data_IF_539583987650
#
_entry.id   IF_539583987650
#
_cell.length_a   1.000
_cell.length_b   1.000
_cell.length_c   1.000
_cell.angle_alpha   90.00
_cell.angle_beta   90.00
_cell.angle_gamma   90.00
#
_symmetry.space_group_name_H-M   'P 1'
#
loop_
_entity.id
_entity.type
_entity.pdbx_description
1 polymer ?
#
# COMPACT_ATOMS: atom_id res chain seq x y z
N UNK A 1 -25.18 -0.24 -4.82
CA UNK A 1 -23.77 -0.49 -5.22
C UNK A 1 -23.62 -0.77 -3.73
N UNK A 2 -23.53 -2.58 -3.76
CA UNK A 2 -22.93 -3.23 -2.87
C UNK A 2 -21.48 -3.04 -2.41
N UNK A 3 -20.98 -3.17 -1.21
CA UNK A 3 -20.00 -3.16 -0.78
C UNK A 3 -19.46 -3.90 0.06
N UNK A 4 -18.14 -4.34 0.53
CA UNK A 4 -17.34 -4.82 1.53
C UNK A 4 -16.34 -3.43 2.03
N UNK A 5 -16.22 -3.16 3.29
CA UNK A 5 -15.02 -2.68 4.05
C UNK A 5 -13.92 -3.80 5.01
N UNK A 6 -13.24 -3.48 4.30
CA UNK A 6 -11.68 -4.48 5.05
C UNK A 6 -10.65 -3.72 5.34
N UNK A 7 -9.48 -3.97 6.16
CA UNK A 7 -8.65 -3.42 6.48
C UNK A 7 -7.34 -4.58 6.42
N UNK A 8 -6.64 -3.76 6.02
CA UNK A 8 -4.76 -4.78 6.30
C UNK A 8 -3.67 -4.23 7.07
N UNK A 9 -3.44 -4.40 8.48
CA UNK A 9 -2.67 -3.57 9.34
C UNK A 9 -3.00 -2.33 9.15
N UNK A 10 -4.58 -2.14 9.31
CA UNK A 10 -4.82 -0.59 9.86
C UNK A 10 -5.04 0.06 8.54
N UNK A 11 -4.37 -0.11 7.27
CA UNK A 11 -4.90 0.49 6.06
C UNK A 11 -5.97 -0.02 5.77
N UNK A 12 -7.26 0.41 5.16
CA UNK A 12 -8.56 0.46 5.17
C UNK A 12 -8.95 0.81 3.57
N UNK A 13 -9.75 -0.53 2.85
CA UNK A 13 -10.63 0.41 1.59
C UNK A 13 -12.29 0.00 1.48
N UNK A 14 -12.89 0.97 1.06
CA UNK A 14 -14.03 -0.14 0.45
C UNK A 14 -14.03 -1.31 -0.71
N UNK A 15 -14.11 -1.93 -0.79
CA UNK A 15 -14.13 -3.45 -1.96
C UNK A 15 -15.49 -2.86 -2.52
N UNK A 16 -15.34 -3.19 -3.76
CA UNK A 16 -16.62 -3.56 -4.64
C UNK A 16 -16.52 -4.76 -5.83
N UNK A 17 -17.18 -5.30 -5.59
CA UNK A 17 -17.00 -6.67 -6.68
C UNK A 17 -17.69 -6.81 -7.91
N UNK A 18 -16.90 -6.45 -8.74
CA UNK A 18 -17.65 -6.04 -9.89
C UNK A 18 -17.27 -6.87 -11.17
N UNK A 19 -17.06 -8.81 -10.52
CA UNK A 19 -18.15 -9.29 -11.22
C UNK A 19 -19.54 -9.22 -10.61
N UNK A 20 -20.12 -8.54 -9.98
CA UNK A 20 -21.66 -8.62 -9.69
C UNK A 20 -22.53 -6.89 -9.98
N UNK A 21 -20.98 -6.16 -9.93
CA UNK A 21 -21.66 -4.53 -9.86
C UNK A 21 -20.80 -3.80 -10.35
N UNK A 22 -21.30 -2.63 -11.51
CA UNK A 22 -21.04 -1.76 -12.46
C UNK A 22 -19.95 0.23 -11.22
N UNK A 23 -18.83 -0.02 -11.25
CA UNK A 23 -18.56 1.41 -11.01
C UNK A 23 -18.15 1.82 -12.60
N UNK A 24 -18.72 3.26 -12.84
CA UNK A 24 -18.94 4.06 -13.87
C UNK A 24 -17.68 5.09 -13.96
N UNK A 25 -17.43 5.96 -12.89
CA UNK A 25 -16.20 6.53 -12.35
C UNK A 25 -15.81 6.17 -10.82
N UNK A 26 -14.92 5.27 -11.34
CA UNK A 26 -13.91 4.90 -10.57
C UNK A 26 -13.56 6.02 -9.28
N UNK A 27 -12.85 7.36 -10.07
CA UNK A 27 -12.36 8.44 -9.43
C UNK A 27 -13.16 8.97 -8.37
N UNK A 28 -14.31 9.87 -9.05
CA UNK A 28 -15.05 10.08 -8.13
C UNK A 28 -15.46 9.60 -6.69
N UNK A 29 -16.11 8.49 -7.36
CA UNK A 29 -16.46 7.33 -6.09
C UNK A 29 -15.38 7.12 -5.22
N UNK A 30 -14.29 6.86 -5.16
CA UNK A 30 -13.08 7.19 -4.49
C UNK A 30 -13.19 8.04 -3.48
N UNK A 31 -13.58 9.32 -4.13
CA UNK A 31 -13.13 10.36 -3.03
C UNK A 31 -14.53 10.43 -2.37
N UNK A 32 -15.56 9.96 -3.05
CA UNK A 32 -17.23 9.72 -2.06
C UNK A 32 -16.95 9.09 -1.04
N UNK A 33 -16.61 7.64 -1.16
CA UNK A 33 -16.57 6.94 -0.05
C UNK A 33 -15.69 6.54 0.81
N UNK A 34 -14.65 7.51 0.54
CA UNK A 34 -13.18 7.41 1.24
C UNK A 34 -13.43 8.77 2.57
N UNK A 35 -14.82 9.42 2.02
CA UNK A 35 -14.86 10.74 3.22
C UNK A 35 -15.41 10.19 4.41
N UNK A 36 -14.60 10.15 5.74
CA UNK A 36 -14.92 9.78 6.82
C UNK A 36 -15.64 10.56 7.40
N UNK A 37 -16.79 11.63 7.48
CA UNK A 37 -17.63 12.22 7.95
C UNK A 37 -19.01 12.14 7.28
N UNK A 38 -18.71 12.33 5.80
CA UNK A 38 -20.11 12.05 4.63
C UNK A 38 -20.17 10.84 4.05
N UNK A 39 -19.03 9.95 4.05
CA UNK A 39 -18.92 8.71 2.73
C UNK A 39 -18.66 7.78 3.93
N UNK A 40 -18.07 6.35 3.55
CA UNK A 40 -17.94 5.19 4.23
C UNK A 40 -17.19 5.62 5.38
N UNK A 41 -16.07 6.02 4.83
CA UNK A 41 -14.18 6.26 5.43
C UNK A 41 -13.49 5.24 4.96
N UNK A 42 -12.29 5.73 4.80
CA UNK A 42 -11.10 5.06 3.92
C UNK A 42 -10.00 5.52 3.41
N UNK A 43 -8.99 4.77 3.25
CA UNK A 43 -7.90 5.09 2.62
C UNK A 43 -8.34 5.05 0.64
N UNK A 44 -9.43 4.74 0.44
CA UNK A 44 -9.49 4.37 -0.98
C UNK A 44 -10.82 3.53 -0.84
N UNK A 45 -10.63 3.02 -2.31
CA UNK A 45 -11.49 2.21 -3.07
C UNK A 45 -10.78 1.24 -3.86
N UNK A 46 -11.15 -0.28 -3.83
CA UNK A 46 -10.52 -1.46 -5.01
C UNK A 46 -11.61 -2.07 -5.52
N UNK A 47 -11.64 -1.91 -6.29
CA UNK A 47 -12.51 -2.99 -7.51
C UNK A 47 -11.53 -4.44 -7.50
N UNK A 48 -12.60 -4.75 -7.36
CA UNK A 48 -12.34 -6.66 -7.87
C UNK A 48 -12.96 -6.95 -8.57
N UNK A 49 -12.04 -7.46 -10.15
CA UNK A 49 -12.43 -7.22 -11.46
C UNK A 49 -12.05 -8.58 -11.66
N UNK A 50 -13.06 -8.85 -13.18
CA UNK A 50 -12.63 -10.11 -13.99
C UNK A 50 -11.20 -10.20 -14.78
N UNK A 51 -10.56 -10.24 -14.95
CA UNK A 51 -9.22 -10.88 -15.23
C UNK A 51 -8.85 -11.71 -16.54
N UNK A 52 -8.11 -11.32 -17.78
CA UNK A 52 -7.85 -12.09 -18.77
C UNK A 52 -6.93 -12.74 -18.48
N UNK A 53 -5.80 -12.74 -18.05
CA UNK A 53 -4.47 -13.10 -17.61
C UNK A 53 -4.07 -13.46 -16.15
N UNK A 54 -5.39 -13.25 -15.17
CA UNK A 54 -5.28 -13.63 -14.17
C UNK A 54 -6.11 -14.13 -13.65
N UNK A 55 -6.50 -14.74 -12.08
CA UNK A 55 -7.49 -15.48 -11.66
C UNK A 55 -8.69 -14.01 -11.02
N UNK A 56 -8.06 -12.90 -10.90
CA UNK A 56 -9.00 -12.05 -10.72
C UNK A 56 -7.64 -10.13 -11.14
N UNK A 57 -8.49 -9.32 -11.39
CA UNK A 57 -7.82 -8.11 -11.11
C UNK A 57 -7.80 -7.27 -9.86
N UNK A 58 -7.10 -6.32 -9.42
CA UNK A 58 -7.00 -5.38 -8.57
C UNK A 58 -7.08 -4.07 -8.90
N UNK A 59 -7.98 -3.35 -8.59
CA UNK A 59 -7.91 -1.81 -9.58
C UNK A 59 -8.20 -1.18 -8.46
N UNK A 60 -6.99 -0.15 -7.97
CA UNK A 60 -7.27 0.85 -7.01
C UNK A 60 -7.03 2.07 -7.02
N UNK A 61 -7.76 3.14 -6.06
CA UNK A 61 -7.58 4.24 -6.07
C UNK A 61 -7.62 5.16 -4.66
N UNK A 62 -6.92 6.10 -5.01
CA UNK A 62 -6.76 6.92 -3.13
C UNK A 62 -7.80 7.41 -2.59
N UNK A 63 -8.05 7.51 -1.50
CA UNK A 63 -8.85 8.96 -1.38
C UNK A 63 -9.38 9.93 -2.26
N UNK A 64 -8.04 10.68 -2.50
CA UNK A 64 -8.08 12.05 -3.82
C UNK A 64 -8.57 11.46 -4.72
N UNK A 65 -8.81 10.18 -4.90
CA UNK A 65 -8.90 9.87 -6.35
C UNK A 65 -8.34 9.03 -7.72
N UNK A 66 -6.98 9.38 -7.21
CA UNK A 66 -5.86 8.68 -8.04
C UNK A 66 -6.14 7.57 -8.34
N UNK A 67 -5.46 6.90 -9.67
CA UNK A 67 -5.14 5.12 -9.39
C UNK A 67 -3.88 4.87 -9.07
N UNK A 68 -3.83 3.97 -8.01
CA UNK A 68 -2.79 3.22 -7.42
C UNK A 68 -2.31 2.11 -8.23
N UNK A 69 -0.65 2.10 -7.81
CA UNK A 69 -0.24 1.06 -8.74
C UNK A 69 -0.57 -0.57 -8.04
N UNK A 70 0.12 -0.35 -7.19
CA UNK A 70 -0.31 -1.90 -6.03
C UNK A 70 -0.30 -0.88 -4.43
N UNK A 71 -1.02 -2.10 -3.61
CA UNK A 71 -1.15 -2.16 -2.17
C UNK A 71 -0.89 -2.84 -1.53
N UNK A 72 0.30 -3.78 -0.99
CA UNK A 72 0.62 -4.98 -0.58
C UNK A 72 -0.72 -5.47 0.70
N UNK A 73 -1.27 -4.48 1.23
CA UNK A 73 -2.15 -4.33 2.60
C UNK A 73 -4.10 -4.76 1.39
N UNK A 74 -4.14 -4.25 0.64
CA UNK A 74 -5.03 -4.35 -0.18
C UNK A 74 -5.16 -5.48 -1.05
N UNK A 75 -3.99 -5.73 -1.47
CA UNK A 75 -4.68 -7.05 -2.41
C UNK A 75 -4.46 -8.28 -1.41
N UNK A 76 -4.28 -8.49 -0.21
CA UNK A 76 -4.21 -9.83 0.75
C UNK A 76 -5.45 -9.72 0.83
N UNK A 77 -6.30 -8.25 1.10
CA UNK A 77 -7.65 -8.42 1.49
C UNK A 77 -8.43 -8.91 -0.07
N UNK A 78 -8.23 -8.11 -1.14
CA UNK A 78 -8.41 -8.94 -2.23
C UNK A 78 -8.72 -10.48 -2.21
N UNK A 79 -7.39 -11.27 -1.92
CA UNK A 79 -7.42 -12.58 -2.26
C UNK A 79 -8.37 -13.05 -0.91
N UNK A 80 -8.19 -12.59 0.37
CA UNK A 80 -9.43 -13.42 0.87
C UNK A 80 -11.29 -12.59 0.37
N UNK A 81 -11.43 -12.00 0.13
CA UNK A 81 -12.78 -11.94 -0.37
C UNK A 81 -12.17 -12.39 -1.58
N UNK A 82 -12.15 -12.55 -2.60
CA UNK A 82 -12.29 -13.84 -3.59
C UNK A 82 -12.41 -14.81 -3.50
N UNK A 83 -11.54 -15.54 -2.45
CA UNK A 83 -11.79 -17.13 -1.99
C UNK A 83 -13.67 -17.32 -1.04
N UNK A 84 -13.45 -16.27 -0.23
CA UNK A 84 -14.52 -16.54 0.59
C UNK A 84 -16.22 -15.94 0.43
N UNK A 85 -15.87 -15.01 -0.88
CA UNK A 85 -17.08 -15.24 -1.65
C UNK A 85 -17.18 -15.83 -3.06
N UNK A 86 -16.59 -16.92 -3.40
CA UNK A 86 -16.23 -17.66 -4.16
C UNK A 86 -16.06 -17.65 -5.39
N UNK A 87 -15.81 -16.01 -5.95
CA UNK A 87 -15.06 -15.57 -7.24
C UNK A 87 -13.88 -16.28 -7.72
N UNK A 88 -13.06 -17.47 -6.62
CA UNK A 88 -12.23 -18.63 -6.53
C UNK A 88 -12.32 -19.60 -5.87
N UNK A 89 -11.92 -20.76 -6.22
CA UNK A 89 -11.92 -22.34 -5.30
C UNK A 89 -10.95 -22.78 -4.97
N UNK A 90 -9.70 -21.87 -5.25
CA UNK A 90 -8.49 -22.36 -4.90
C UNK A 90 -7.82 -21.71 -4.16
N UNK A 91 -6.66 -22.11 -2.89
CA UNK A 91 -5.85 -21.26 -2.34
C UNK A 91 -4.77 -20.30 -2.39
N UNK A 92 -4.16 -20.70 -4.04
CA UNK A 92 -3.34 -20.10 -4.58
C UNK A 92 -3.67 -19.73 -5.99
N UNK A 93 -3.65 -18.04 -5.92
CA UNK A 93 -3.93 -17.59 -6.89
C UNK A 93 -3.05 -16.18 -7.64
N UNK A 94 -3.76 -15.48 -8.49
CA UNK A 94 -3.10 -14.70 -9.17
C UNK A 94 -3.39 -13.79 -9.32
N UNK A 95 -2.92 -12.48 -8.85
CA UNK A 95 -3.86 -11.04 -9.12
C UNK A 95 -3.06 -10.37 -10.07
N UNK A 96 -3.82 -9.53 -11.07
CA UNK A 96 -3.38 -8.63 -11.88
C UNK A 96 -3.62 -7.08 -11.22
N UNK A 97 -2.57 -6.22 -11.34
CA UNK A 97 -2.37 -5.54 -10.74
C UNK A 97 -1.51 -4.42 -11.68
N UNK A 98 -1.63 -2.82 -11.46
CA UNK A 98 -0.92 -1.91 -12.30
C UNK A 98 0.57 -2.13 -12.63
N UNK A 99 0.99 -3.09 -11.51
CA UNK A 99 2.30 -3.05 -11.16
C UNK A 99 2.84 -4.59 -11.63
N UNK A 100 1.78 -5.13 -12.54
CA UNK A 100 1.57 -6.50 -12.98
C UNK A 100 1.10 -7.62 -11.88
N UNK A 101 1.25 -9.37 -12.21
CA UNK A 101 0.91 -10.03 -11.73
C UNK A 101 1.36 -10.38 -10.39
N UNK A 102 0.69 -10.64 -9.35
CA UNK A 102 1.16 -10.69 -7.75
C UNK A 102 0.34 -12.32 -7.65
N UNK A 103 1.07 -13.17 -6.78
CA UNK A 103 0.97 -14.64 -6.35
C UNK A 103 0.64 -14.69 -5.21
N UNK A 104 -0.83 -15.23 -4.49
CA UNK A 104 -0.89 -15.28 -3.54
C UNK A 104 -1.20 -16.65 -3.08
N UNK A 105 -0.69 -17.07 -1.82
CA UNK A 105 -0.66 -17.85 -1.53
C UNK A 105 -1.47 -17.82 0.20
N UNK A 106 -2.73 -18.10 0.08
CA UNK A 106 -3.73 -18.45 1.24
C UNK A 106 -3.99 -19.49 2.29
N UNK A 107 -3.89 -19.44 3.54
CA UNK A 107 -4.30 -20.21 4.40
C UNK A 107 -5.90 -20.21 4.76
N UNK A 108 -6.28 -21.30 4.58
CA UNK A 108 -7.82 -21.66 4.53
C UNK A 108 -8.16 -22.48 5.63
N UNK A 109 -9.00 -21.98 6.61
CA UNK A 109 -9.23 -22.58 8.05
C UNK A 109 -10.77 -22.59 7.83
N UNK A 110 -11.46 -24.06 8.66
CA UNK A 110 -13.10 -23.67 8.06
C UNK A 110 -13.94 -23.31 6.73
N UNK A 111 -13.11 -23.21 6.18
CA UNK A 111 -13.67 -22.54 4.40
C UNK A 111 -13.29 -21.29 4.22
N UNK A 112 -13.06 -20.55 5.29
CA UNK A 112 -12.68 -18.78 5.29
C UNK A 112 -10.95 -19.31 5.06
N UNK A 113 -10.67 -17.46 4.05
CA UNK A 113 -8.93 -17.42 4.74
C UNK A 113 -8.84 -16.69 6.14
N UNK A 114 -7.84 -17.10 6.64
CA UNK A 114 -7.12 -16.85 7.98
C UNK A 114 -6.13 -16.17 8.07
N UNK A 115 -5.32 -16.09 6.34
CA UNK A 115 -3.70 -15.38 6.34
C UNK A 115 -3.37 -15.52 4.74
N UNK A 116 -2.83 -14.31 4.54
CA UNK A 116 -2.45 -14.16 3.11
C UNK A 116 -0.80 -14.05 2.90
N UNK A 117 -0.26 -14.66 2.16
CA UNK A 117 0.95 -14.50 2.06
C UNK A 117 1.36 -13.85 0.16
N UNK A 118 1.87 -12.99 0.29
CA UNK A 118 1.99 -11.95 -1.46
C UNK A 118 3.34 -12.32 -1.66
N UNK A 119 3.56 -13.17 -2.73
CA UNK A 119 4.79 -12.36 -3.56
C UNK A 119 4.88 -11.25 -4.13
N UNK A 120 5.25 -10.59 -2.89
CA UNK A 120 5.94 -9.08 -3.89
C UNK A 120 6.85 -8.69 -5.18
N UNK A 121 7.53 -9.83 -5.21
CA UNK A 121 8.74 -9.92 -5.73
C UNK A 121 9.98 -9.14 -5.53
N UNK A 122 11.35 -9.22 -6.35
CA UNK A 122 12.43 -8.49 -5.67
C UNK A 122 12.19 -7.16 -5.61
N UNK A 123 13.18 -6.33 -4.50
CA UNK A 123 13.34 -5.43 -4.16
C UNK A 123 14.36 -4.42 -5.25
N UNK A 124 14.22 -3.42 -5.93
CA UNK A 124 15.04 -2.77 -6.92
C UNK A 124 15.49 -1.42 -6.28
N UNK A 125 17.04 -1.29 -5.97
CA UNK A 125 17.32 -0.04 -5.68
C UNK A 125 17.48 0.80 -6.48
N UNK A 126 16.77 2.17 -6.05
CA UNK A 126 16.16 3.26 -6.92
C UNK A 126 17.27 4.59 -6.53
N UNK A 127 18.04 4.12 -5.76
CA UNK A 127 19.06 5.04 -5.21
C UNK A 127 20.44 4.81 -5.31
N UNK A 128 22.00 5.87 -5.23
CA UNK A 128 22.33 5.22 -4.81
C UNK A 128 22.72 4.70 -2.82
N UNK A 129 23.82 3.95 -2.77
CA UNK A 129 23.47 3.45 -1.42
C UNK A 129 23.91 4.96 -0.34
N UNK A 130 23.25 5.15 0.56
CA UNK A 130 23.26 6.61 1.34
C UNK A 130 23.35 7.58 1.00
N UNK A 131 22.57 8.13 -0.83
CA UNK A 131 22.46 8.94 -1.18
C UNK A 131 21.86 9.85 -0.39
N UNK A 132 22.44 10.96 -0.18
CA UNK A 132 22.23 12.77 0.21
C UNK A 132 21.09 13.77 -0.09
N UNK A 133 20.07 13.53 0.80
CA UNK A 133 18.85 14.22 0.72
C UNK A 133 18.71 15.77 1.37
N UNK A 134 18.94 16.79 0.71
CA UNK A 134 18.98 18.03 1.36
C UNK A 134 17.31 18.72 1.67
N UNK A 135 16.77 18.65 3.18
CA UNK A 135 15.62 19.22 3.56
C UNK A 135 15.30 20.03 4.48
N UNK A 136 15.19 21.59 3.77
CA UNK A 136 15.11 22.61 4.93
C UNK A 136 17.04 23.39 5.08
N UNK A 137 17.93 22.87 4.85
CA UNK A 137 19.17 23.16 5.01
C UNK A 137 19.79 21.96 5.53
N UNK A 138 19.37 20.93 6.09
CA UNK A 138 19.91 19.49 6.76
C UNK A 138 19.75 18.63 5.23
N UNK A 139 20.87 17.33 5.90
CA UNK A 139 21.33 16.72 5.17
C UNK A 139 20.71 14.98 5.52
N UNK A 140 19.96 14.55 4.83
CA UNK A 140 19.76 13.12 5.52
C UNK A 140 19.96 12.27 4.42
N UNK A 141 20.71 10.88 5.04
CA UNK A 141 21.03 10.10 3.98
C UNK A 141 19.76 8.61 3.81
N UNK A 142 19.27 8.39 2.55
CA UNK A 142 18.52 7.59 2.55
C UNK A 142 19.13 6.24 1.80
N UNK A 143 17.97 5.18 1.00
CA UNK A 143 18.50 4.19 0.58
C UNK A 143 17.03 4.51 -0.22
N UNK A 144 16.64 4.45 -1.57
CA UNK A 144 15.69 4.51 -2.34
C UNK A 144 15.87 2.82 -2.73
N UNK A 145 14.55 2.36 -2.97
CA UNK A 145 13.91 0.87 -3.19
C UNK A 145 12.46 0.60 -3.47
N UNK A 146 12.38 0.21 -4.40
CA UNK A 146 11.09 0.21 -5.35
C UNK A 146 10.35 -1.28 -4.90
N UNK A 147 9.37 -1.61 -3.96
CA UNK A 147 8.62 -2.61 -4.64
C UNK A 147 7.48 -3.10 -5.19
N UNK A 148 7.50 -1.84 -6.56
CA UNK A 148 6.66 -1.73 -7.48
C UNK A 148 5.72 -0.12 -7.00
N UNK A 149 6.06 0.13 -5.55
CA UNK A 149 5.27 1.76 -5.16
C UNK A 149 7.08 2.07 -4.72
N UNK A 150 7.23 3.42 -4.73
CA UNK A 150 8.85 4.01 -4.15
C UNK A 150 8.85 4.59 -2.90
N UNK A 151 9.96 4.05 -2.59
CA UNK A 151 10.02 4.15 -0.77
C UNK A 151 11.57 4.28 -0.55
N UNK A 152 11.95 4.80 0.41
CA UNK A 152 12.65 6.48 1.01
C UNK A 152 13.24 5.08 2.29
N UNK A 153 14.06 4.42 2.40
CA UNK A 153 14.32 3.88 3.70
C UNK A 153 15.88 5.32 4.37
N UNK A 154 15.10 6.09 5.72
CA UNK A 154 16.08 6.53 6.24
C UNK A 154 16.12 5.82 7.26
N UNK A 155 17.72 5.86 7.99
CA UNK A 155 18.35 5.10 9.12
C UNK A 155 18.29 6.42 10.28
N UNK A 156 17.80 6.09 11.76
CA UNK A 156 17.84 6.82 12.98
C UNK A 156 18.74 7.57 13.26
N UNK A 157 20.05 6.75 12.60
CA UNK A 157 21.54 8.00 13.08
C UNK A 157 21.42 9.05 12.31
N UNK A 158 20.78 9.50 11.19
CA UNK A 158 20.30 10.72 10.25
C UNK A 158 19.50 11.88 11.64
N UNK A 159 19.14 11.25 12.71
CA UNK A 159 18.22 12.26 13.32
C UNK A 159 18.71 12.20 14.95
N UNK A 160 18.98 13.30 15.79
CA UNK A 160 19.31 14.05 16.83
C UNK A 160 18.41 13.09 17.81
N UNK A 161 17.08 12.60 17.35
CA UNK A 161 15.97 12.13 18.44
C UNK A 161 15.53 10.43 17.83
N UNK A 162 15.45 9.52 18.95
CA UNK A 162 14.65 8.51 18.68
C UNK A 162 13.77 8.28 17.41
N UNK A 163 13.76 7.33 16.89
CA UNK A 163 12.31 7.25 15.58
C UNK A 163 10.97 7.35 16.42
N UNK A 164 11.13 6.67 17.47
CA UNK A 164 9.85 6.82 18.59
C UNK A 164 9.29 8.45 18.74
N UNK A 165 10.12 9.20 18.56
CA UNK A 165 9.69 10.54 18.89
C UNK A 165 9.42 11.71 17.76
N UNK A 166 10.05 10.92 16.82
CA UNK A 166 10.29 11.75 15.54
C UNK A 166 8.92 12.22 15.32
N UNK A 167 8.72 13.65 15.12
CA UNK A 167 7.05 14.30 14.77
C UNK A 167 7.21 14.26 13.11
N UNK A 168 6.14 12.68 12.71
CA UNK A 168 6.30 12.22 10.83
C UNK A 168 5.65 13.08 10.66
N UNK A 169 4.39 14.09 11.22
CA UNK A 169 3.39 14.76 10.62
C UNK A 169 3.77 16.46 9.99
N UNK A 170 5.30 16.30 10.93
CA UNK A 170 5.93 17.94 10.70
C UNK A 170 7.46 17.57 9.35
N UNK A 171 7.91 16.25 9.91
CA UNK A 171 9.20 15.65 8.74
C UNK A 171 8.92 15.24 7.26
N UNK A 172 7.71 14.29 7.70
CA UNK A 172 7.08 13.06 6.50
C UNK A 172 6.64 13.69 5.04
N UNK A 173 5.79 15.05 5.48
CA UNK A 173 5.56 15.65 3.66
C UNK A 173 6.75 16.40 2.91
N UNK A 174 7.79 17.10 4.05
CA UNK A 174 8.93 17.30 3.37
C UNK A 174 9.77 16.10 2.67
N UNK A 175 9.81 14.83 3.12
CA UNK A 175 10.10 13.94 2.17
C UNK A 175 9.59 13.55 1.30
N UNK A 176 8.11 13.00 1.49
CA UNK A 176 7.20 12.53 0.49
C UNK A 176 7.43 13.92 -0.68
N UNK A 177 6.96 14.76 -0.67
CA UNK A 177 7.57 16.06 -1.65
C UNK A 177 8.63 16.67 -2.40
N UNK A 178 9.55 16.31 -1.98
CA UNK A 178 10.94 16.29 -2.06
C UNK A 178 10.54 16.22 -3.58
N UNK A 179 11.86 17.14 -4.26
CA UNK A 179 12.19 17.24 -5.89
C UNK A 179 12.65 16.35 -6.61
N UNK A 180 13.20 15.70 -5.67
CA UNK A 180 13.69 14.05 -5.85
C UNK A 180 12.80 13.03 -6.47
N UNK A 181 12.05 12.92 -6.05
CA UNK A 181 10.67 12.15 -5.97
C UNK A 181 9.93 12.77 -6.43
N UNK A 182 9.60 12.90 -8.12
CA UNK A 182 8.61 13.71 -8.84
C UNK A 182 6.72 12.92 -8.49
N UNK A 183 7.03 11.48 -8.24
CA UNK A 183 5.97 10.78 -8.09
C UNK A 183 5.36 10.63 -6.40
N UNK A 184 6.11 11.25 -5.73
CA UNK A 184 6.27 11.40 -4.25
C UNK A 184 6.74 9.90 -3.64
N UNK A 185 7.10 9.54 -2.20
CA UNK A 185 7.53 8.90 -1.91
C UNK A 185 7.08 8.16 -0.84
N UNK A 186 6.68 6.93 -0.02
CA UNK A 186 6.77 6.42 1.15
C UNK A 186 7.86 6.53 1.59
N UNK A 187 8.17 7.30 2.92
CA UNK A 187 9.42 7.22 4.13
C UNK A 187 9.27 6.04 4.92
N UNK A 188 10.10 5.15 5.15
CA UNK A 188 10.37 4.37 6.30
C UNK A 188 11.83 5.12 7.32
N UNK A 189 11.63 5.78 8.27
CA UNK A 189 12.39 5.85 9.58
C UNK A 189 12.75 4.89 10.18
N UNK A 190 13.83 4.19 10.22
CA UNK A 190 13.81 2.64 10.68
C UNK A 190 15.21 2.77 11.63
N UNK A 191 15.36 1.81 12.62
CA UNK A 191 16.17 1.48 13.78
C UNK A 191 16.66 -0.01 13.34
N UNK A 192 17.40 0.01 13.63
CA UNK A 192 17.79 -1.44 13.18
C UNK A 192 18.74 -2.05 15.11
N UNK A 193 18.07 -2.76 14.86
CA UNK A 193 18.17 -3.91 16.38
C UNK A 193 19.31 -4.48 16.72
N UNK A 194 18.61 -5.59 15.09
CA UNK A 194 20.25 -6.75 15.43
C UNK A 194 19.80 -7.59 13.54
N UNK A 195 20.55 -8.42 13.57
CA UNK A 195 20.38 -9.13 12.20
C UNK A 195 19.09 -9.35 11.75
N UNK A 196 18.38 -9.33 12.88
CA UNK A 196 16.56 -10.17 12.03
C UNK A 196 15.65 -9.04 12.63
N UNK A 197 15.92 -7.81 13.17
CA UNK A 197 14.88 -6.94 13.51
C UNK A 197 15.20 -5.57 13.47
N UNK A 198 14.20 -5.31 13.14
CA UNK A 198 14.14 -4.00 13.06
C UNK A 198 13.15 -2.99 13.78
N UNK A 199 12.92 -1.62 13.95
CA UNK A 199 12.10 -0.88 14.20
C UNK A 199 11.91 0.07 13.12
N UNK A 200 10.18 0.41 12.81
CA UNK A 200 10.00 1.05 11.52
C UNK A 200 9.18 2.05 12.13
N UNK A 201 8.82 3.38 12.09
CA UNK A 201 7.88 3.84 11.34
C UNK A 201 7.63 4.53 10.25
N UNK A 202 6.35 5.02 9.62
CA UNK A 202 6.87 4.90 7.99
C UNK A 202 5.48 6.16 8.01
N UNK A 203 5.79 7.52 6.85
CA UNK A 203 4.91 8.15 6.16
C UNK A 203 4.75 7.38 5.25
N UNK A 204 3.33 7.44 4.65
CA UNK A 204 3.00 6.37 3.70
C UNK A 204 2.65 7.89 3.05
N UNK A 205 2.65 7.67 1.82
CA UNK A 205 2.14 8.63 0.79
C UNK A 205 1.00 8.69 0.46
N UNK A 206 0.57 10.17 0.74
CA UNK A 206 -1.22 10.43 0.42
C UNK A 206 -1.57 9.67 1.26
N UNK A 207 -1.41 9.39 2.44
CA UNK A 207 -2.08 8.91 3.82
C UNK A 207 -1.02 9.19 5.16
N UNK A 208 -0.18 9.69 5.23
CA UNK A 208 0.88 10.05 6.47
C UNK A 208 1.16 9.11 7.48
N UNK A 209 1.03 8.72 8.45
CA UNK A 209 2.10 7.96 9.50
C UNK A 209 0.48 7.30 10.04
#
# INVERSE_FOLDING_TARGET
MKFTKMQGIGNDYVYVNCFEEKVEDPCSMAIAVSDRHFGIGSDGLILIKPSEVADCQMDMYNLDGTRGAMCGNGVRCVGKYAYDHKIVDKPRISVETASGIKYLDMKVENGKVTAVTVDMGKPVQTSELFEELEIKGKSYRFIGISMGNPHAVVFEDEFEEPIETLDLEKIGPDFENHERFPDRINTEFIRVIDRGHVKMRVWERGSGE
#
